data_IF_323801568768
#
_entry.id   IF_323801568768
#
_cell.length_a   1.000
_cell.length_b   1.000
_cell.length_c   1.000
_cell.angle_alpha   90.00
_cell.angle_beta   90.00
_cell.angle_gamma   90.00
#
_symmetry.space_group_name_H-M   'P 1'
#
loop_
_entity.id
_entity.type
_entity.pdbx_description
1 polymer ?
#
# COMPACT_ATOMS: atom_id res chain seq x y z
N UNK A 1 19.38 -1.68 8.25
CA UNK A 1 18.06 -1.69 7.98
C UNK A 1 17.93 -0.20 7.50
N UNK A 2 17.34 -0.10 6.24
CA UNK A 2 17.14 1.23 6.06
C UNK A 2 15.63 1.76 6.51
N UNK A 3 15.54 3.15 6.97
CA UNK A 3 14.59 3.33 6.74
C UNK A 3 14.19 5.00 6.74
N UNK A 4 13.12 4.89 5.43
CA UNK A 4 12.88 6.30 4.88
C UNK A 4 11.29 6.98 5.26
N UNK A 5 12.05 7.97 6.44
CA UNK A 5 10.68 8.30 6.87
C UNK A 5 10.00 9.47 5.69
N UNK A 6 8.30 9.08 5.23
CA UNK A 6 7.87 9.75 4.44
C UNK A 6 6.72 10.59 5.08
N UNK A 7 6.47 12.25 4.39
CA UNK A 7 5.54 12.89 4.79
C UNK A 7 5.22 12.95 3.55
N UNK A 8 3.89 12.93 3.43
CA UNK A 8 2.58 13.06 2.21
C UNK A 8 1.04 14.17 2.47
N UNK A 9 1.55 14.52 1.41
CA UNK A 9 0.54 15.52 1.24
C UNK A 9 -0.66 15.59 0.11
N UNK A 10 -2.11 14.82 0.63
CA UNK A 10 -3.04 14.77 -0.87
C UNK A 10 -2.83 16.19 -1.50
N UNK A 11 -2.89 16.21 -2.98
CA UNK A 11 -2.56 17.00 -3.62
C UNK A 11 -4.68 17.45 -4.07
N UNK A 12 -5.23 16.29 -3.76
CA UNK A 12 -6.60 16.34 -4.26
C UNK A 12 -7.33 15.62 -3.12
N UNK A 13 -8.40 15.36 -3.48
CA UNK A 13 -9.27 14.66 -2.27
C UNK A 13 -9.46 13.15 -2.55
N UNK A 14 -8.83 12.25 -1.63
CA UNK A 14 -7.95 10.82 -1.21
C UNK A 14 -9.29 9.99 -0.20
N UNK A 15 -9.46 9.30 -0.42
CA UNK A 15 -10.38 8.57 -0.10
C UNK A 15 -9.74 6.99 0.26
N UNK A 16 -10.24 6.09 1.43
CA UNK A 16 -9.78 4.73 1.44
C UNK A 16 -10.87 4.46 2.48
N UNK A 17 -11.32 3.60 1.52
CA UNK A 17 -12.75 2.76 2.38
C UNK A 17 -12.21 1.20 3.28
N UNK A 18 -12.60 0.61 3.98
CA UNK A 18 -12.75 -0.51 4.39
C UNK A 18 -13.47 -1.45 4.14
N UNK A 19 -13.15 -2.43 3.41
CA UNK A 19 -14.31 -3.81 3.46
C UNK A 19 -15.01 -4.06 4.52
N UNK A 20 -15.15 -3.70 5.96
CA UNK A 20 -15.58 -4.43 7.15
C UNK A 20 -17.09 -4.09 7.24
N UNK A 21 -17.80 -3.12 6.00
CA UNK A 21 -19.64 -2.79 6.55
C UNK A 21 -19.92 -3.48 5.82
N UNK A 22 -21.02 -4.43 5.62
CA UNK A 22 -22.01 -4.79 5.66
C UNK A 22 -23.41 -3.96 5.41
N UNK A 23 -22.75 -3.47 6.78
CA UNK A 23 -24.41 -3.16 7.53
C UNK A 23 -24.89 -1.53 7.88
N UNK A 24 -23.67 -0.82 7.44
CA UNK A 24 -24.09 1.27 8.10
C UNK A 24 -24.85 1.61 6.88
N UNK A 25 -24.28 1.55 5.62
CA UNK A 25 -24.74 1.97 4.34
C UNK A 25 -23.30 3.25 3.74
N UNK A 26 -23.99 3.70 2.30
CA UNK A 26 -22.92 4.13 1.52
C UNK A 26 -21.53 5.14 2.15
N UNK A 27 -21.90 5.44 3.46
CA UNK A 27 -20.71 6.30 3.82
C UNK A 27 -19.02 5.41 3.45
N UNK A 28 -18.47 5.94 3.62
CA UNK A 28 -16.72 5.78 3.38
C UNK A 28 -16.40 5.60 4.94
N UNK A 29 -16.63 4.11 5.65
CA UNK A 29 -15.67 4.17 6.63
C UNK A 29 -14.14 4.27 6.42
N UNK A 30 -13.74 5.13 7.10
CA UNK A 30 -12.04 5.48 6.68
C UNK A 30 -11.17 4.46 8.03
N UNK A 31 -10.19 3.76 7.72
CA UNK A 31 -10.08 2.58 9.07
C UNK A 31 -9.39 3.56 9.51
N UNK A 32 -9.50 3.67 10.94
CA UNK A 32 -8.83 4.15 12.04
C UNK A 32 -8.68 3.47 13.39
N UNK A 33 -7.37 3.74 13.32
CA UNK A 33 -6.47 3.41 14.34
C UNK A 33 -6.68 4.92 15.67
N UNK A 34 -6.98 3.99 17.44
CA UNK A 34 -7.05 5.09 18.24
C UNK A 34 -8.13 6.06 18.13
N UNK A 35 -8.98 5.92 17.01
CA UNK A 35 -9.92 7.00 16.54
C UNK A 35 -9.70 7.59 15.60
N UNK A 36 -8.05 7.90 14.90
CA UNK A 36 -7.92 8.77 13.92
C UNK A 36 -7.91 8.07 12.51
N UNK A 37 -8.30 8.82 11.83
CA UNK A 37 -8.04 7.89 10.12
C UNK A 37 -6.46 7.74 9.80
N UNK A 38 -6.21 6.53 9.16
CA UNK A 38 -5.01 6.20 8.79
C UNK A 38 -5.33 5.70 7.44
N UNK A 39 -3.94 5.64 6.94
CA UNK A 39 -3.50 5.17 5.14
C UNK A 39 -2.81 3.94 5.62
N UNK A 40 -3.62 2.58 5.34
CA UNK A 40 -2.70 1.57 5.83
C UNK A 40 -1.56 1.05 5.09
N UNK A 41 -0.19 0.63 5.92
CA UNK A 41 0.65 0.44 5.23
C UNK A 41 0.92 -0.97 4.11
N UNK A 42 -0.50 -1.79 4.16
CA UNK A 42 -0.74 -2.20 3.07
C UNK A 42 -1.16 -1.93 1.89
N UNK A 43 -2.12 -0.91 1.77
CA UNK A 43 -2.75 -0.09 0.55
C UNK A 43 -1.04 1.14 -0.18
N UNK A 44 -0.42 1.47 0.98
CA UNK A 44 0.77 2.12 0.52
C UNK A 44 1.77 1.05 -0.52
N UNK A 45 1.88 0.17 0.40
CA UNK A 45 2.94 -0.80 -0.09
C UNK A 45 2.13 -1.30 -1.56
N UNK A 46 0.76 -1.51 -1.64
CA UNK A 46 0.01 -1.95 -3.13
C UNK A 46 0.20 -1.07 -3.94
N UNK A 47 -0.25 0.20 -3.71
CA UNK A 47 0.59 1.41 -4.46
C UNK A 47 1.74 1.18 -4.97
N UNK A 48 2.50 1.15 -4.22
CA UNK A 48 4.28 1.79 -4.65
C UNK A 48 4.49 0.27 -5.44
N UNK A 49 3.87 -0.93 -5.57
CA UNK A 49 4.39 -2.44 -6.14
C UNK A 49 3.64 -2.06 -7.14
N UNK A 50 2.27 -1.77 -7.84
CA UNK A 50 1.99 -1.27 -8.86
C UNK A 50 2.41 -0.20 -9.79
N UNK A 51 2.98 0.93 -9.05
CA UNK A 51 3.79 1.91 -9.43
C UNK A 51 4.94 1.22 -9.83
N UNK A 52 6.08 0.42 -9.12
CA UNK A 52 6.87 -0.38 -9.17
C UNK A 52 6.96 -1.54 -10.85
N UNK A 53 5.72 -2.12 -10.64
CA UNK A 53 5.60 -2.83 -11.83
C UNK A 53 5.40 -2.20 -13.07
N UNK A 54 4.88 -1.13 -13.61
CA UNK A 54 4.94 -0.39 -14.44
C UNK A 54 6.23 0.36 -14.84
N UNK A 55 6.98 0.76 -13.92
CA UNK A 55 8.38 1.21 -14.45
C UNK A 55 9.35 0.72 -15.07
N UNK A 56 9.19 -0.92 -14.09
CA UNK A 56 10.64 -1.39 -13.47
C UNK A 56 11.35 -2.26 -15.06
N UNK A 57 10.70 -2.30 -16.26
CA UNK A 57 11.64 -2.65 -17.59
C UNK A 57 12.09 -1.45 -18.10
N UNK A 58 11.59 -0.29 -17.95
CA UNK A 58 11.97 0.87 -18.44
C UNK A 58 13.16 0.88 -17.33
N UNK A 59 13.94 0.88 -16.62
CA UNK A 59 14.73 0.99 -15.83
C UNK A 59 15.57 -0.45 -16.02
N UNK A 60 15.26 -1.44 -16.68
CA UNK A 60 15.92 -2.68 -17.00
C UNK A 60 15.46 -3.66 -15.44
N UNK A 61 14.77 -3.60 -15.03
CA UNK A 61 13.94 -4.35 -14.06
C UNK A 61 13.86 -5.63 -14.59
N UNK A 62 12.97 -6.70 -14.03
CA UNK A 62 12.17 -7.46 -14.13
C UNK A 62 10.41 -7.39 -13.60
N UNK A 63 9.74 -7.53 -14.56
CA UNK A 63 8.28 -7.38 -13.37
C UNK A 63 7.47 -8.06 -14.11
N UNK A 64 6.68 -9.21 -13.18
CA UNK A 64 5.71 -10.07 -13.84
C UNK A 64 4.38 -9.12 -14.04
N UNK A 65 4.24 -7.86 -13.78
CA UNK A 65 3.04 -6.71 -13.65
C UNK A 65 1.61 -7.32 -12.99
N UNK A 66 1.60 -8.87 -12.26
CA UNK A 66 0.92 -9.41 -11.96
C UNK A 66 0.68 -8.91 -10.55
N UNK A 67 -0.61 -8.98 -10.15
CA UNK A 67 -1.05 -7.97 -8.56
C UNK A 67 -1.50 -9.59 -8.41
N UNK A 68 -2.36 -10.55 -9.04
CA UNK A 68 -2.60 -12.00 -8.15
C UNK A 68 -1.95 -12.82 -7.38
N UNK A 69 -2.01 -13.37 -6.34
CA UNK A 69 -1.42 -13.91 -5.52
C UNK A 69 -0.55 -15.12 -6.24
N UNK A 70 -1.51 -15.92 -6.55
CA UNK A 70 -0.99 -17.05 -7.59
C UNK A 70 -0.38 -17.31 -8.25
N UNK A 71 -0.43 -15.31 -9.48
CA UNK A 71 0.40 -14.97 -10.62
C UNK A 71 1.61 -14.99 -10.51
N UNK A 72 1.91 -14.57 -9.05
CA UNK A 72 3.23 -14.01 -8.66
C UNK A 72 4.43 -15.16 -8.85
N UNK A 73 5.40 -14.69 -9.88
CA UNK A 73 7.02 -15.57 -10.17
C UNK A 73 8.41 -14.88 -9.43
N UNK A 74 9.28 -15.35 -9.77
CA UNK A 74 10.60 -14.62 -8.69
C UNK A 74 11.18 -13.67 -9.65
N UNK A 75 10.67 -12.75 -9.83
CA UNK A 75 10.92 -11.59 -10.06
C UNK A 75 11.75 -10.27 -9.30
N UNK A 76 12.64 -9.61 -10.08
CA UNK A 76 12.71 -8.14 -8.90
C UNK A 76 11.97 -7.69 -7.95
N UNK A 77 10.89 -7.29 -8.85
CA UNK A 77 9.48 -6.65 -8.04
C UNK A 77 9.39 -7.29 -7.20
N UNK A 78 8.95 -8.49 -7.36
CA UNK A 78 8.24 -9.53 -6.28
C UNK A 78 9.54 -10.06 -5.26
N UNK A 79 10.72 -9.59 -5.68
CA UNK A 79 12.09 -10.25 -4.46
C UNK A 79 11.83 -8.97 -3.39
N UNK A 80 11.58 -7.60 -4.07
CA UNK A 80 11.55 -6.51 -3.09
C UNK A 80 10.26 -6.39 -1.98
N UNK A 81 8.55 -6.84 -2.59
CA UNK A 81 7.62 -6.61 -2.08
C UNK A 81 7.23 -7.60 -1.79
N UNK A 82 8.04 -8.88 -2.37
CA UNK A 82 7.05 -10.25 -1.46
C UNK A 82 6.44 -11.30 -1.89
N UNK A 83 6.09 -12.39 -1.72
CA UNK A 83 5.13 -13.04 -2.55
C UNK A 83 4.42 -14.49 -1.77
N UNK A 84 3.23 -14.82 -1.90
CA UNK A 84 2.50 -15.87 -1.11
C UNK A 84 3.66 -16.88 -0.90
N UNK A 85 3.33 -17.57 0.22
CA UNK A 85 4.40 -18.80 0.04
C UNK A 85 5.95 -18.92 0.79
N UNK A 86 5.54 -18.05 1.77
CA UNK A 86 6.66 -17.90 2.55
C UNK A 86 7.99 -16.91 2.27
N UNK A 87 7.70 -16.27 1.57
CA UNK A 87 8.92 -14.97 1.20
C UNK A 87 8.32 -13.90 1.25
N UNK A 88 8.15 -13.47 2.72
CA UNK A 88 7.99 -11.88 2.71
C UNK A 88 8.97 -10.69 2.29
N UNK A 89 9.06 -10.13 1.39
CA UNK A 89 10.01 -9.66 0.88
C UNK A 89 10.53 -8.52 1.60
N UNK A 90 11.86 -7.59 1.70
CA UNK A 90 12.48 -7.05 2.90
C UNK A 90 11.80 -5.65 3.12
N UNK A 91 10.81 -5.21 2.25
CA UNK A 91 10.02 -3.85 2.28
C UNK A 91 9.00 -3.82 3.28
N UNK A 92 8.93 -3.50 4.13
CA UNK A 92 7.59 -2.85 5.38
C UNK A 92 7.23 -1.85 5.22
N UNK A 93 5.96 -1.95 5.11
CA UNK A 93 5.27 0.07 4.93
C UNK A 93 4.65 0.17 6.57
N UNK A 94 4.69 1.21 6.98
CA UNK A 94 3.75 1.32 8.19
C UNK A 94 2.83 2.00 7.98
N UNK A 95 1.60 2.15 8.37
CA UNK A 95 -0.01 2.88 8.18
C UNK A 95 0.71 4.00 8.48
N UNK A 96 0.86 4.95 7.81
CA UNK A 96 0.60 6.24 7.46
C UNK A 96 -0.52 6.71 8.38
N UNK A 97 -0.02 7.86 9.46
CA UNK A 97 -1.03 8.65 10.46
C UNK A 97 -0.92 10.17 10.04
N UNK A 98 -2.14 10.61 10.01
CA UNK A 98 -2.28 12.15 9.72
C UNK A 98 -1.41 12.99 10.90
N UNK A 99 -0.62 13.24 10.49
CA UNK A 99 0.46 15.01 11.26
C UNK A 99 -0.95 16.14 11.64
N UNK A 100 -1.06 16.21 12.78
CA UNK A 100 -1.72 17.80 13.16
C UNK A 100 -3.27 17.63 13.50
N UNK A 101 -4.05 18.58 13.20
CA UNK A 101 -5.74 18.03 14.07
C UNK A 101 -6.27 17.75 11.97
N UNK A 102 -6.80 16.81 12.61
CA UNK A 102 -7.99 15.91 11.10
C UNK A 102 -9.23 16.92 11.42
N UNK A 103 -9.18 17.80 10.56
CA UNK A 103 -10.99 18.28 10.33
C UNK A 103 -11.66 17.15 10.50
N UNK A 104 -12.56 16.88 11.28
CA UNK A 104 -14.07 16.13 11.15
C UNK A 104 -14.88 16.34 9.87
#
# INVERSE_FOLDING_TARGET
>A
MIAVKLKLRPIKLATFGSSLVPVLGPELETIKKQGKPIIPGSSLKGALRSAASRVAETYGFKSCGEARPSALCSCEVCALFGKPGGNPGPLMADDLEPEGEVSK
#
